data_IF_266031922823
#
_entry.id   IF_266031922823
#
_cell.length_a   1.000
_cell.length_b   1.000
_cell.length_c   1.000
_cell.angle_alpha   90.00
_cell.angle_beta   90.00
_cell.angle_gamma   90.00
#
_symmetry.space_group_name_H-M   'P 1'
#
loop_
_entity.id
_entity.type
_entity.pdbx_description
1 polymer ?
#
# COMPACT_ATOMS: atom_id res chain seq x y z
N UNK A 1 15.60 -1.59 10.70
CA UNK A 1 15.57 -0.61 11.54
C UNK A 1 14.54 -1.14 12.28
N UNK A 2 14.40 -1.14 13.78
CA UNK A 2 13.10 -1.84 14.35
C UNK A 2 12.60 -0.32 14.85
N UNK A 3 11.49 -0.44 14.23
CA UNK A 3 10.62 0.94 13.83
C UNK A 3 9.39 0.60 14.80
N UNK A 4 8.63 -0.61 15.26
CA UNK A 4 8.07 -0.78 16.09
C UNK A 4 7.71 -0.12 17.84
N UNK A 5 9.06 0.38 18.08
CA UNK A 5 9.34 1.13 19.12
C UNK A 5 8.86 2.32 18.94
N UNK A 6 9.20 3.04 18.30
CA UNK A 6 8.89 4.36 18.24
C UNK A 6 7.47 4.36 17.85
N UNK A 7 6.85 3.71 16.59
CA UNK A 7 5.71 3.61 16.74
C UNK A 7 4.63 3.03 17.89
N UNK A 8 5.26 2.72 18.83
CA UNK A 8 4.31 2.23 20.12
C UNK A 8 4.55 3.37 21.32
N UNK A 9 5.56 4.22 21.12
CA UNK A 9 5.75 5.35 21.99
C UNK A 9 5.07 6.88 21.45
N UNK A 10 4.65 6.67 19.80
CA UNK A 10 4.10 7.67 19.55
C UNK A 10 2.75 7.40 19.65
N UNK A 11 1.66 6.60 19.66
CA UNK A 11 0.19 6.24 20.25
C UNK A 11 0.31 6.20 21.33
N UNK A 12 0.71 5.97 22.27
CA UNK A 12 1.03 5.97 23.41
C UNK A 12 1.06 7.23 24.16
N UNK A 13 1.93 8.09 23.68
CA UNK A 13 1.68 9.34 24.14
C UNK A 13 0.65 10.88 23.22
N UNK A 14 0.58 9.80 22.12
CA UNK A 14 -0.55 10.98 21.61
C UNK A 14 -2.04 10.32 22.74
N UNK A 15 -2.25 9.75 22.76
CA UNK A 15 -3.60 9.44 24.27
C UNK A 15 -3.20 9.95 25.42
N UNK A 16 -2.02 10.04 25.75
CA UNK A 16 -2.11 10.57 27.40
C UNK A 16 -1.83 12.43 27.37
N UNK A 17 -1.85 13.44 25.42
CA UNK A 17 -2.06 14.67 25.96
C UNK A 17 -3.33 14.73 26.10
N UNK A 18 -4.62 13.95 26.14
CA UNK A 18 -6.12 14.24 25.96
C UNK A 18 -7.05 13.91 27.27
N UNK A 19 -6.52 13.21 28.10
CA UNK A 19 -7.67 12.01 28.59
C UNK A 19 -6.65 11.90 30.17
N UNK A 20 -7.92 11.33 31.04
CA UNK A 20 -7.28 10.94 32.13
C UNK A 20 -6.46 9.28 31.98
N UNK A 21 -5.32 9.53 32.96
CA UNK A 21 -3.83 8.40 32.86
C UNK A 21 -4.57 7.49 32.30
N UNK A 22 -5.36 6.54 33.45
CA UNK A 22 -6.47 5.47 32.94
C UNK A 22 -7.59 5.01 31.96
N UNK A 23 -7.30 6.08 31.40
CA UNK A 23 -8.57 5.72 30.24
C UNK A 23 -7.54 5.78 29.13
N UNK A 24 -6.53 6.81 29.26
CA UNK A 24 -5.16 6.53 28.06
C UNK A 24 -4.64 5.20 28.09
N UNK A 25 -4.57 4.72 29.51
CA UNK A 25 -3.66 3.19 29.12
C UNK A 25 -5.12 2.23 28.45
N UNK A 26 -5.85 2.32 28.11
CA UNK A 26 -6.74 1.37 27.76
C UNK A 26 -7.13 1.87 26.59
N UNK A 27 -7.31 3.53 26.33
CA UNK A 27 -7.33 3.21 24.51
C UNK A 27 -6.14 3.23 24.15
N UNK A 28 -4.69 3.26 24.64
CA UNK A 28 -3.75 2.55 23.93
C UNK A 28 -4.16 0.92 23.33
N UNK A 29 -4.05 0.50 24.85
CA UNK A 29 -4.32 -0.73 24.86
C UNK A 29 -5.14 -1.49 23.83
N UNK A 30 -6.53 -0.85 23.88
CA UNK A 30 -7.87 -1.29 22.69
C UNK A 30 -7.54 -1.09 21.08
N UNK A 31 -6.52 0.05 20.80
CA UNK A 31 -5.98 0.13 19.85
C UNK A 31 -4.75 -0.82 18.95
N UNK A 32 -4.17 -0.94 19.94
CA UNK A 32 -2.84 -1.81 20.13
C UNK A 32 -3.84 -3.63 19.54
N UNK A 33 -4.85 -3.56 20.17
CA UNK A 33 -5.52 -5.22 19.85
C UNK A 33 -6.35 -5.00 18.90
N UNK A 34 -6.99 -4.21 18.52
CA UNK A 34 -7.80 -3.72 17.11
C UNK A 34 -6.44 -3.85 16.00
N UNK A 35 -5.33 -2.93 16.12
CA UNK A 35 -4.85 -3.13 15.43
C UNK A 35 -3.96 -4.36 14.72
N UNK A 36 -3.49 -5.48 15.62
CA UNK A 36 -3.37 -6.96 15.88
C UNK A 36 -4.14 -7.63 15.39
N UNK A 37 -5.42 -7.47 15.69
CA UNK A 37 -6.33 -8.31 14.73
C UNK A 37 -6.99 -7.97 13.73
N UNK A 38 -6.83 -6.70 13.31
CA UNK A 38 -7.88 -6.41 12.21
C UNK A 38 -6.52 -6.07 10.82
N UNK A 39 -5.12 -5.72 11.30
CA UNK A 39 -4.59 -5.89 10.23
C UNK A 39 -4.24 -6.78 9.60
N UNK A 40 -4.10 -8.24 10.10
CA UNK A 40 -3.56 -9.15 9.38
C UNK A 40 -5.10 -9.84 8.12
N UNK A 41 -6.56 -9.12 8.81
CA UNK A 41 -7.91 -9.46 7.98
C UNK A 41 -7.90 -8.45 6.92
N UNK A 42 -7.05 -7.21 6.70
CA UNK A 42 -7.34 -6.54 5.96
C UNK A 42 -6.08 -6.59 4.68
N UNK A 43 -5.59 -7.33 4.89
CA UNK A 43 -4.10 -7.85 4.24
C UNK A 43 -4.66 -9.13 3.56
N UNK A 44 -5.10 -9.71 3.92
CA UNK A 44 -6.18 -10.90 3.50
C UNK A 44 -7.34 -10.45 2.19
N UNK A 45 -7.96 -9.92 3.21
CA UNK A 45 -9.17 -8.60 2.43
C UNK A 45 -8.45 -8.10 0.67
N UNK A 46 -6.70 -7.30 0.99
CA UNK A 46 -6.31 -7.14 -0.25
C UNK A 46 -6.33 -8.10 -1.10
N UNK A 47 -5.40 -9.10 -0.57
CA UNK A 47 -4.68 -10.24 -1.18
C UNK A 47 -6.42 -10.87 -2.19
N UNK A 48 -7.51 -11.03 -1.31
CA UNK A 48 -8.45 -11.60 -1.76
C UNK A 48 -9.03 -10.39 -3.51
N UNK A 49 -9.08 -9.25 -3.20
CA UNK A 49 -9.27 -8.56 -4.02
C UNK A 49 -8.40 -8.53 -5.40
N UNK A 50 -7.31 -8.62 -5.29
CA UNK A 50 -5.97 -8.93 -6.21
C UNK A 50 -6.54 -10.48 -7.24
N UNK A 51 -7.04 -11.14 -6.29
CA UNK A 51 -6.99 -12.95 -6.38
C UNK A 51 -8.53 -13.12 -7.46
N UNK A 52 -9.55 -11.77 -7.45
CA UNK A 52 -10.75 -11.55 -7.81
C UNK A 52 -10.47 -10.69 -8.93
N UNK A 53 -9.81 -9.85 -9.55
CA UNK A 53 -9.49 -9.37 -10.25
C UNK A 53 -10.21 -8.03 -10.13
N UNK A 54 -10.76 -7.54 -8.70
CA UNK A 54 -11.61 -6.47 -8.36
C UNK A 54 -10.80 -5.44 -7.88
N UNK A 55 -9.53 -4.52 -8.72
CA UNK A 55 -8.91 -3.96 -8.52
C UNK A 55 -9.23 -2.55 -8.01
N UNK A 56 -10.55 -2.06 -8.37
CA UNK A 56 -10.71 -1.09 -7.96
C UNK A 56 -11.21 -1.51 -6.02
N UNK A 57 -11.16 -2.40 -6.17
CA UNK A 57 -11.88 -2.61 -4.31
C UNK A 57 -10.19 -2.25 -3.45
N UNK A 58 -9.38 -3.20 -4.37
CA UNK A 58 -8.19 -3.58 -3.87
C UNK A 58 -7.58 -1.65 -3.39
N UNK A 59 -7.57 -1.12 -4.55
CA UNK A 59 -7.09 0.37 -4.73
C UNK A 59 -7.94 1.01 -3.57
N UNK A 60 -8.74 1.22 -3.16
CA UNK A 60 -9.87 2.17 -1.95
C UNK A 60 -9.25 1.27 -0.85
N UNK A 61 -9.61 -0.12 -0.50
CA UNK A 61 -9.16 -0.78 0.00
C UNK A 61 -7.67 -0.34 1.32
N UNK A 62 -7.08 -0.46 0.23
CA UNK A 62 -5.62 0.09 0.50
C UNK A 62 -5.43 1.18 1.25
N UNK A 63 -6.05 2.40 0.99
CA UNK A 63 -5.96 3.61 2.22
C UNK A 63 -6.17 2.92 3.45
N UNK A 64 -6.44 2.06 4.21
CA UNK A 64 -6.82 2.00 5.29
C UNK A 64 -5.48 1.61 6.07
N UNK A 65 -4.50 1.60 5.66
CA UNK A 65 -3.17 1.33 5.91
C UNK A 65 -2.25 2.12 5.50
N UNK A 66 -2.74 3.63 4.96
CA UNK A 66 -1.51 4.84 4.43
C UNK A 66 -0.97 5.53 5.67
N UNK A 67 -1.57 5.33 6.94
CA UNK A 67 -0.94 5.88 7.90
C UNK A 67 0.39 4.81 8.50
N UNK A 68 0.72 3.77 8.08
CA UNK A 68 2.03 3.21 8.26
C UNK A 68 2.93 3.38 7.29
N UNK A 69 3.00 4.10 6.60
CA UNK A 69 4.12 5.03 5.89
C UNK A 69 5.35 5.47 6.43
N UNK A 70 4.20 6.34 7.43
CA UNK A 70 5.43 7.34 8.25
C UNK A 70 6.27 6.38 8.86
N UNK A 71 6.42 5.38 9.28
CA UNK A 71 7.53 4.78 10.52
C UNK A 71 8.28 3.72 9.53
N UNK A 72 8.10 3.05 8.19
CA UNK A 72 8.71 2.35 7.38
C UNK A 72 9.01 2.91 6.44
N UNK A 73 9.90 3.01 5.73
CA UNK A 73 10.83 3.59 4.56
C UNK A 73 10.44 2.16 3.85
N UNK A 74 10.45 1.43 3.73
CA UNK A 74 9.88 -0.35 3.55
C UNK A 74 8.43 0.03 3.14
N UNK A 75 7.21 0.17 4.12
CA UNK A 75 5.79 -0.20 3.90
C UNK A 75 5.30 1.03 2.93
N UNK A 76 6.17 2.35 2.84
CA UNK A 76 5.98 3.48 2.26
C UNK A 76 6.52 2.99 0.86
N UNK A 77 7.91 2.74 0.87
CA UNK A 77 8.30 2.20 -0.93
C UNK A 77 6.71 1.57 -1.25
N UNK A 78 6.33 0.22 -0.93
CA UNK A 78 5.64 -0.57 -1.17
C UNK A 78 4.25 0.00 -1.37
N UNK A 79 4.05 0.66 -0.11
CA UNK A 79 2.55 1.31 -0.14
C UNK A 79 2.17 2.29 -1.42
N UNK A 80 3.61 2.88 -1.94
CA UNK A 80 3.00 4.15 -2.87
C UNK A 80 3.05 3.15 -4.49
N UNK A 81 3.71 2.20 -4.22
CA UNK A 81 3.49 1.51 -5.54
C UNK A 81 2.65 0.88 -5.61
N UNK A 82 1.60 0.19 -4.70
CA UNK A 82 0.98 -0.73 -4.65
C UNK A 82 -0.31 0.52 -5.21
N UNK A 83 -0.47 1.90 -4.58
CA UNK A 83 -0.75 2.66 -4.90
C UNK A 83 -1.44 3.37 -6.03
N UNK A 84 0.01 3.14 -6.68
CA UNK A 84 0.03 3.77 -7.96
C UNK A 84 -0.33 3.12 -8.83
N UNK A 85 0.05 1.88 -9.21
CA UNK A 85 -0.10 0.90 -9.74
C UNK A 85 -1.49 0.58 -10.10
N UNK A 86 -2.34 0.12 -8.88
CA UNK A 86 -3.74 -0.05 -8.72
C UNK A 86 -4.70 0.87 -9.20
N UNK A 87 -4.08 2.28 -8.71
CA UNK A 87 -5.55 3.35 -9.47
C UNK A 87 -4.91 3.50 -10.69
N UNK A 88 -3.62 3.37 -11.65
CA UNK A 88 -3.89 2.96 -12.84
C UNK A 88 -4.76 2.21 -13.28
N UNK A 89 -4.17 0.76 -12.91
CA UNK A 89 -4.92 -0.41 -13.57
C UNK A 89 -6.76 -0.38 -13.35
N UNK A 90 -7.08 0.55 -12.05
CA UNK A 90 -8.17 0.96 -11.90
C UNK A 90 -9.00 1.51 -13.04
N UNK A 91 -8.37 2.30 -13.39
CA UNK A 91 -8.75 3.21 -14.44
C UNK A 91 -8.33 2.67 -15.48
N UNK A 92 -7.55 1.59 -16.01
CA UNK A 92 -7.59 1.19 -17.37
C UNK A 92 -8.62 0.01 -17.47
N UNK A 93 -9.08 -0.70 -16.34
CA UNK A 93 -9.92 -1.89 -15.88
C UNK A 93 -11.28 -0.88 -16.42
N UNK A 94 -11.24 0.51 -16.25
CA UNK A 94 -12.92 1.32 -16.79
C UNK A 94 -12.99 1.61 -17.93
N UNK A 95 -11.87 1.59 -18.54
CA UNK A 95 -12.41 1.72 -20.07
C UNK A 95 -10.54 1.10 -20.86
N UNK A 96 -10.67 -0.31 -20.77
CA UNK A 96 -9.75 -1.34 -21.28
C UNK A 96 -9.93 -1.35 -23.00
N UNK A 97 -9.43 -0.10 -23.22
CA UNK A 97 -9.26 -0.09 -25.37
C UNK A 97 -7.79 0.35 -25.13
N UNK A 98 -7.25 0.26 -26.28
CA UNK A 98 -6.30 0.97 -26.76
C UNK A 98 -6.30 2.49 -26.45
N UNK A 99 -7.62 3.24 -26.62
CA UNK A 99 -7.56 4.95 -26.90
C UNK A 99 -7.64 5.13 -25.64
N UNK A 100 -8.38 4.13 -24.66
CA UNK A 100 -8.17 4.27 -23.10
C UNK A 100 -6.78 4.17 -22.61
N UNK A 101 -6.33 3.43 -22.65
CA UNK A 101 -4.57 3.18 -22.84
C UNK A 101 -3.86 4.63 -22.67
N UNK A 102 -3.76 5.42 -24.08
CA UNK A 102 -3.34 6.18 -24.65
C UNK A 102 -3.83 7.80 -23.57
N UNK A 103 -5.39 7.51 -23.79
CA UNK A 103 -5.62 8.48 -22.47
C UNK A 103 -4.89 8.29 -21.54
N UNK A 104 -4.78 7.63 -20.67
CA UNK A 104 -4.51 7.24 -19.25
C UNK A 104 -2.74 7.30 -19.56
N UNK A 105 -2.08 7.28 -20.49
CA UNK A 105 -0.82 7.86 -20.13
C UNK A 105 -0.95 9.32 -20.58
N UNK A 106 -1.45 10.07 -21.68
CA UNK A 106 -1.19 11.31 -21.43
C UNK A 106 -2.08 12.22 -19.78
N UNK A 107 -2.87 11.32 -19.17
CA UNK A 107 -3.45 12.04 -18.19
C UNK A 107 -2.03 11.67 -17.41
N UNK A 108 -1.50 10.99 -17.16
CA UNK A 108 -0.49 10.39 -15.62
C UNK A 108 1.17 11.65 -16.49
N UNK A 109 1.48 11.53 -17.89
CA UNK A 109 2.03 12.73 -18.49
C UNK A 109 2.63 13.90 -18.48
N UNK A 110 0.93 14.45 -18.49
CA UNK A 110 0.65 15.99 -18.47
C UNK A 110 0.70 16.13 -16.54
N UNK A 111 0.59 15.27 -15.87
CA UNK A 111 0.49 15.55 -14.45
C UNK A 111 1.85 15.33 -13.68
N UNK A 112 3.03 14.86 -14.44
CA UNK A 112 4.35 14.37 -13.55
C UNK A 112 5.99 13.97 -14.65
N UNK A 113 5.45 14.79 -15.91
CA UNK A 113 6.24 14.64 -17.35
C UNK A 113 7.38 15.04 -16.65
N UNK A 114 7.59 16.13 -16.03
CA UNK A 114 8.59 16.89 -15.48
C UNK A 114 9.53 15.74 -14.50
N UNK A 115 8.97 15.32 -13.78
CA UNK A 115 9.55 14.76 -13.32
C UNK A 115 10.26 12.87 -13.30
N UNK A 116 10.30 12.86 -14.93
CA UNK A 116 11.35 12.20 -15.64
C UNK A 116 12.37 12.29 -15.82
N UNK A 117 12.67 13.44 -14.96
CA UNK A 117 14.13 13.78 -15.07
C UNK A 117 14.56 13.08 -13.73
N UNK A 118 14.04 12.43 -12.83
CA UNK A 118 14.48 11.60 -11.29
C UNK A 118 14.34 10.51 -11.69
N UNK A 119 14.09 9.92 -13.03
CA UNK A 119 14.03 8.42 -13.40
C UNK A 119 15.21 7.52 -12.43
N UNK A 120 16.16 8.30 -12.85
CA UNK A 120 17.07 7.20 -12.64
C UNK A 120 18.10 7.65 -11.30
N UNK A 121 17.16 8.77 -10.47
CA UNK A 121 17.77 9.22 -8.81
C UNK A 121 16.54 8.37 -7.77
N UNK A 122 15.59 8.55 -7.87
CA UNK A 122 14.25 7.87 -7.56
C UNK A 122 14.08 6.87 -7.79
N UNK A 123 14.03 5.32 -7.28
CA UNK A 123 13.33 4.51 -7.40
C UNK A 123 11.62 4.40 -7.66
N UNK A 124 10.66 4.81 -7.00
CA UNK A 124 10.03 5.51 -7.01
C UNK A 124 9.62 5.78 -8.57
N UNK A 125 10.24 6.94 -9.05
CA UNK A 125 9.93 7.43 -10.10
C UNK A 125 10.34 6.34 -11.22
N UNK A 126 11.29 5.73 -11.08
CA UNK A 126 12.06 4.63 -12.12
C UNK A 126 10.60 3.57 -12.28
N UNK A 127 10.63 2.94 -10.97
CA UNK A 127 9.16 2.24 -11.38
C UNK A 127 8.00 2.86 -11.95
N UNK A 128 7.51 4.23 -12.25
CA UNK A 128 6.73 5.11 -12.76
C UNK A 128 7.29 5.24 -14.28
N UNK A 129 7.78 5.68 -14.18
CA UNK A 129 8.44 5.31 -15.84
C UNK A 129 8.29 4.51 -16.44
N UNK A 130 9.28 3.07 -16.21
CA UNK A 130 8.94 1.74 -16.30
C UNK A 130 7.12 1.58 -16.84
N UNK A 131 6.24 1.95 -15.72
CA UNK A 131 5.15 2.11 -16.07
C UNK A 131 4.63 2.79 -17.56
N UNK A 132 5.08 3.80 -17.55
CA UNK A 132 4.08 5.20 -18.35
C UNK A 132 4.74 4.56 -19.42
N UNK A 133 6.00 4.38 -20.01
CA UNK A 133 7.01 4.07 -21.26
C UNK A 133 6.26 2.44 -21.98
N UNK A 134 6.25 1.68 -20.98
CA UNK A 134 5.20 0.44 -21.48
C UNK A 134 3.72 0.59 -22.03
N UNK A 135 3.00 1.17 -21.22
CA UNK A 135 1.97 1.86 -21.68
C UNK A 135 1.72 2.71 -22.69
N UNK A 136 3.20 3.61 -22.89
CA UNK A 136 3.00 4.24 -23.98
C UNK A 136 3.34 3.32 -25.50
N UNK A 137 3.57 1.99 -25.37
CA UNK A 137 3.97 1.52 -26.46
C UNK A 137 2.84 0.06 -26.87
N UNK A 138 1.74 0.29 -26.24
CA UNK A 138 0.47 -0.42 -26.12
C UNK A 138 -0.08 0.07 -27.66
N UNK A 139 -0.11 -0.83 -28.83
CA UNK A 139 -0.95 -0.43 -30.12
C UNK A 139 -1.95 -1.85 -30.58
N UNK A 140 -2.19 -3.02 -29.96
CA UNK A 140 -3.06 -3.61 -30.05
C UNK A 140 -3.53 -4.06 -28.84
N UNK A 141 -5.20 -4.64 -28.55
CA UNK A 141 -5.55 -5.07 -27.05
C UNK A 141 -5.07 -6.22 -27.00
N UNK A 142 -4.14 -7.21 -27.30
CA UNK A 142 -3.40 -8.04 -27.08
C UNK A 142 -2.40 -7.34 -26.18
N UNK A 143 -1.29 -6.59 -26.82
CA UNK A 143 -0.78 -5.99 -25.81
C UNK A 143 -1.19 -4.79 -24.49
N UNK A 144 -2.29 -4.76 -24.47
CA UNK A 144 -2.96 -4.30 -23.60
C UNK A 144 -3.46 -5.57 -22.70
N UNK A 145 -4.45 -6.31 -22.76
CA UNK A 145 -4.46 -7.66 -21.82
C UNK A 145 -2.59 -7.97 -21.23
N UNK A 146 -1.93 -8.45 -22.23
CA UNK A 146 -0.55 -8.83 -21.41
C UNK A 146 -0.02 -7.51 -20.42
N UNK A 147 -0.29 -6.39 -21.03
CA UNK A 147 0.55 -5.37 -20.26
C UNK A 147 -0.77 -5.56 -18.48
N UNK A 148 -1.89 -5.89 -18.92
CA UNK A 148 -2.40 -5.24 -17.68
C UNK A 148 -2.62 -6.58 -16.98
N UNK A 149 -1.78 -7.53 -17.51
CA UNK A 149 -2.03 -9.31 -16.57
C UNK A 149 -0.94 -9.41 -16.24
N UNK A 150 0.49 -8.40 -16.86
CA UNK A 150 1.84 -8.25 -15.96
C UNK A 150 1.78 -7.15 -15.05
N UNK A 151 1.00 -5.91 -14.94
CA UNK A 151 0.97 -5.26 -14.14
C UNK A 151 0.08 -5.99 -12.45
N UNK A 152 -0.86 -6.60 -12.98
CA UNK A 152 -1.67 -7.47 -11.95
C UNK A 152 -0.64 -8.53 -11.26
N UNK A 153 0.14 -9.23 -11.56
CA UNK A 153 0.90 -9.85 -11.46
C UNK A 153 2.52 -9.24 -10.19
N UNK A 154 2.69 -7.97 -11.19
CA UNK A 154 3.68 -6.81 -9.79
C UNK A 154 3.00 -6.82 -9.05
N UNK A 155 1.73 -6.03 -8.76
CA UNK A 155 0.65 -6.03 -7.75
C UNK A 155 0.70 -7.15 -6.81
N UNK A 156 0.56 -8.59 -7.09
CA UNK A 156 0.39 -9.37 -5.97
C UNK A 156 1.59 -9.73 -5.91
N UNK A 157 3.20 -9.46 -5.98
CA UNK A 157 3.96 -9.75 -5.91
C UNK A 157 4.04 -8.43 -4.93
N UNK A 158 4.47 -7.54 -5.34
CA UNK A 158 4.56 -5.82 -4.36
C UNK A 158 3.41 -6.00 -3.03
N UNK A 159 2.18 -6.78 -3.09
CA UNK A 159 1.53 -6.81 -1.60
C UNK A 159 1.90 -8.06 -1.03
N UNK A 160 2.30 -8.89 -1.25
CA UNK A 160 3.07 -10.33 -0.79
C UNK A 160 4.55 -9.69 -0.16
N UNK A 161 5.47 -8.62 -0.58
CA UNK A 161 6.25 -8.40 0.26
C UNK A 161 6.12 -7.11 1.08
N UNK A 162 5.23 -6.38 0.87
CA UNK A 162 4.69 -5.04 1.37
C UNK A 162 3.77 -6.70 3.08
N UNK A 163 2.95 -7.18 2.74
CA UNK A 163 2.49 -8.02 3.93
C UNK A 163 3.27 -8.80 4.40
N UNK A 164 4.55 -9.09 4.37
CA UNK A 164 5.75 -9.49 4.60
C UNK A 164 6.35 -8.82 5.79
N UNK A 165 6.61 -7.17 5.71
CA UNK A 165 6.73 -6.33 6.34
C UNK A 165 6.00 -6.15 7.12
N UNK A 166 4.86 -5.91 7.25
CA UNK A 166 3.42 -5.51 7.44
C UNK A 166 3.15 -6.43 8.76
N UNK A 167 3.75 -7.81 8.97
CA UNK A 167 3.06 -9.04 9.80
C UNK A 167 5.01 -8.91 10.48
N UNK A 168 5.92 -8.68 10.09
CA UNK A 168 7.15 -8.40 11.12
C UNK A 168 7.33 -7.26 11.45
N UNK A 169 6.07 -6.13 11.29
CA UNK A 169 5.91 -5.22 12.22
C UNK A 169 5.47 -5.50 13.28
N UNK A 170 4.42 -6.44 13.14
CA UNK A 170 3.09 -6.71 13.99
C UNK A 170 3.82 -7.47 15.08
N UNK A 171 4.73 -8.47 14.30
CA UNK A 171 5.89 -9.42 15.49
C UNK A 171 6.62 -8.69 16.48
N UNK A 172 7.60 -7.55 16.01
CA UNK A 172 8.00 -6.73 16.60
C UNK A 172 7.46 -5.95 18.13
N UNK A 173 6.07 -5.40 17.38
CA UNK A 173 5.29 -4.81 18.70
C UNK A 173 4.71 -5.37 19.23
N UNK A 174 4.38 -6.67 18.90
CA UNK A 174 3.79 -8.00 20.08
C UNK A 174 4.96 -8.44 20.65
N UNK A 175 5.93 -8.34 20.54
CA UNK A 175 6.99 -8.21 21.49
C UNK A 175 7.59 -7.20 22.36
N UNK A 176 6.99 -6.21 21.57
CA UNK A 176 6.85 -5.06 23.27
C UNK A 176 5.77 -4.75 23.84
N UNK A 177 4.61 -5.94 23.53
CA UNK A 177 3.41 -5.30 24.40
C UNK A 177 2.86 -6.68 24.97
N UNK A 178 3.23 -7.77 25.13
CA UNK A 178 2.99 -8.89 25.68
C UNK A 178 1.71 -9.27 26.30
N UNK A 179 1.60 -8.36 26.77
CA UNK A 179 0.26 -8.11 27.93
C UNK A 179 -1.51 -8.19 26.62
N UNK A 180 -0.90 -7.08 25.76
CA UNK A 180 -1.74 -7.18 24.81
C UNK A 180 -1.67 -8.21 23.71
N UNK A 181 -0.88 -8.78 23.26
CA UNK A 181 -0.92 -9.60 22.14
C UNK A 181 -1.76 -11.13 22.57
N UNK A 182 -1.64 -11.16 23.79
CA UNK A 182 -2.50 -12.64 24.73
C UNK A 182 -4.22 -12.03 24.14
N UNK A 183 -4.37 -11.07 24.17
CA UNK A 183 -6.05 -11.21 24.22
C UNK A 183 -6.32 -10.94 22.80
N UNK A 184 -5.69 -10.29 21.92
CA UNK A 184 -5.63 -10.26 20.61
C UNK A 184 -5.99 -11.46 19.67
N UNK A 185 -6.30 -12.83 20.09
CA UNK A 185 -6.38 -14.02 19.61
C UNK A 185 -7.36 -14.46 19.42
#
# INVERSE_FOLDING_TARGET
MNIAKPFKEYFESSFMNEVDHDLAIKLSRDFFADFFYYTPIELDLLESYLNDGNIANFYKSLSNLKYLVEYSDNLNRYWYLLRAYSGALAKLNSDQSVKGSKRLYLYYFNKYGERRLLRNEHWFEEKRWEFLDELQMIYTEEDLSNFVHKYHLILSESLRIYSSFMMDFINDLKRLTPDIAVLSV
#
